data_IF_140308700234
#
_entry.id   IF_140308700234
#
_cell.length_a   1.000
_cell.length_b   1.000
_cell.length_c   1.000
_cell.angle_alpha   90.00
_cell.angle_beta   90.00
_cell.angle_gamma   90.00
#
_symmetry.space_group_name_H-M   'P 1'
#
loop_
_entity.id
_entity.type
_entity.pdbx_description
1 polymer ?
#
# COMPACT_ATOMS: atom_id res chain seq x y z
N UNK A 1 -4.08 -6.56 -27.67
CA UNK A 1 -4.23 -5.13 -27.79
C UNK A 1 -2.49 -5.04 -27.02
N UNK A 2 -2.04 -4.66 -27.95
CA UNK A 2 -0.38 -4.37 -27.80
C UNK A 2 -0.47 -3.51 -26.80
N UNK A 3 0.04 -3.43 -25.36
CA UNK A 3 0.64 -2.65 -24.53
C UNK A 3 2.38 -2.23 -24.75
N UNK A 4 1.55 -0.87 -25.52
CA UNK A 4 2.68 0.07 -25.82
C UNK A 4 3.46 0.18 -24.35
N UNK A 5 4.80 0.19 -24.45
CA UNK A 5 5.61 0.60 -23.78
C UNK A 5 5.53 1.76 -23.26
N UNK A 6 5.34 2.57 -22.04
CA UNK A 6 5.49 3.72 -22.17
C UNK A 6 7.04 4.36 -22.70
N UNK A 7 6.87 4.58 -23.08
CA UNK A 7 8.23 4.98 -23.66
C UNK A 7 9.05 6.57 -22.71
N UNK A 8 9.84 6.31 -22.17
CA UNK A 8 10.08 7.61 -21.51
C UNK A 8 10.10 8.50 -21.85
N UNK A 9 9.26 9.59 -20.93
CA UNK A 9 8.92 10.86 -21.12
C UNK A 9 9.73 11.76 -21.94
N UNK A 10 10.29 11.36 -23.04
CA UNK A 10 11.30 12.11 -23.36
C UNK A 10 11.12 13.48 -24.60
N UNK A 11 9.74 14.33 -23.77
CA UNK A 11 8.80 15.25 -24.75
C UNK A 11 7.47 15.16 -23.97
N UNK A 12 7.07 17.21 -23.58
CA UNK A 12 6.04 17.31 -22.93
C UNK A 12 4.56 16.72 -23.42
N UNK A 13 4.27 15.92 -24.08
CA UNK A 13 2.97 15.71 -24.91
C UNK A 13 2.77 13.80 -24.37
N UNK A 14 3.68 13.48 -24.03
CA UNK A 14 3.39 12.07 -22.85
C UNK A 14 3.29 12.56 -21.91
N UNK A 15 3.69 12.96 -21.04
CA UNK A 15 3.46 13.74 -19.44
C UNK A 15 1.78 14.25 -19.19
N UNK A 16 0.86 14.39 -20.44
CA UNK A 16 -0.05 14.95 -20.28
C UNK A 16 -1.54 13.70 -19.88
N UNK A 17 -0.83 12.75 -20.22
CA UNK A 17 -2.21 11.24 -20.46
C UNK A 17 -1.92 10.50 -19.14
N UNK A 18 -0.81 11.18 -18.18
CA UNK A 18 -0.31 10.24 -17.47
C UNK A 18 -1.31 10.69 -15.94
N UNK A 19 -2.06 9.86 -15.28
CA UNK A 19 -2.58 10.14 -13.92
C UNK A 19 -1.17 10.62 -12.77
N UNK A 20 -0.10 10.14 -12.82
CA UNK A 20 1.38 10.42 -11.85
C UNK A 20 2.19 9.93 -13.06
N UNK A 21 3.24 10.81 -13.23
CA UNK A 21 4.56 11.01 -13.37
C UNK A 21 5.68 11.18 -12.52
N UNK A 22 6.91 10.79 -12.88
CA UNK A 22 8.00 11.39 -12.76
C UNK A 22 9.55 10.65 -13.30
N UNK A 23 10.10 11.70 -13.65
CA UNK A 23 10.87 11.50 -14.41
C UNK A 23 12.61 11.79 -13.82
N UNK A 24 13.74 10.87 -13.77
CA UNK A 24 15.14 10.96 -13.90
C UNK A 24 14.87 11.64 -12.28
N UNK A 25 14.40 10.95 -11.56
CA UNK A 25 14.35 11.14 -10.12
C UNK A 25 15.30 10.45 -9.36
N UNK A 26 16.32 11.81 -9.04
CA UNK A 26 17.35 11.79 -8.21
C UNK A 26 17.32 11.89 -6.88
N UNK A 27 17.93 11.21 -5.50
CA UNK A 27 17.77 11.22 -4.06
C UNK A 27 19.38 11.33 -3.73
N UNK A 28 19.55 11.59 -2.70
CA UNK A 28 20.93 11.49 -2.31
C UNK A 28 20.97 12.17 -1.02
N UNK A 29 21.54 11.09 0.19
CA UNK A 29 21.25 11.96 1.63
C UNK A 29 22.79 11.62 1.63
N UNK A 30 23.49 13.04 2.41
CA UNK A 30 24.83 12.64 2.27
C UNK A 30 25.85 12.72 1.20
N UNK A 31 26.78 11.46 1.57
CA UNK A 31 27.27 10.69 0.35
C UNK A 31 26.47 9.53 0.11
N UNK A 32 25.43 8.47 -0.07
CA UNK A 32 24.58 7.92 -0.40
C UNK A 32 23.79 8.25 -1.10
N UNK A 33 23.29 7.67 -2.27
CA UNK A 33 22.29 8.19 -3.49
C UNK A 33 21.40 6.91 -3.20
N UNK A 34 20.56 7.41 -3.12
CA UNK A 34 18.77 6.65 -2.74
C UNK A 34 18.12 6.47 -3.69
N UNK A 35 18.33 7.04 -4.62
CA UNK A 35 17.71 7.06 -5.77
C UNK A 35 18.53 7.86 -7.01
N UNK A 36 18.55 7.44 -8.10
CA UNK A 36 19.70 7.64 -9.83
C UNK A 36 19.00 7.21 -10.85
N UNK A 37 18.38 8.32 -11.07
CA UNK A 37 17.72 8.83 -12.06
C UNK A 37 16.49 8.00 -12.61
N UNK A 38 15.77 7.91 -11.40
CA UNK A 38 14.29 7.00 -11.80
C UNK A 38 13.31 7.57 -12.04
N UNK A 39 12.52 6.89 -13.18
CA UNK A 39 11.65 7.37 -14.26
C UNK A 39 10.17 6.05 -14.34
N UNK A 40 9.33 6.76 -13.60
CA UNK A 40 8.04 6.00 -13.59
C UNK A 40 6.67 6.76 -13.96
N UNK A 41 5.99 6.29 -14.59
CA UNK A 41 4.71 6.55 -15.28
C UNK A 41 3.32 5.70 -14.94
N UNK A 42 2.43 6.56 -14.47
CA UNK A 42 0.97 5.74 -13.76
C UNK A 42 -0.06 5.96 -14.90
N UNK A 43 -0.48 5.37 -15.82
CA UNK A 43 -1.45 5.46 -16.98
C UNK A 43 -2.83 5.95 -15.31
N UNK A 44 -3.88 6.59 -16.36
CA UNK A 44 -5.17 7.29 -15.85
C UNK A 44 -5.77 5.24 -15.69
N UNK A 45 -6.36 5.19 -14.41
CA UNK A 45 -7.31 4.04 -14.14
C UNK A 45 -6.18 2.46 -13.86
N UNK A 46 -5.27 2.75 -14.09
CA UNK A 46 -4.01 1.25 -13.72
C UNK A 46 -4.00 1.53 -12.63
N UNK A 47 -3.13 0.12 -12.29
CA UNK A 47 -2.48 -0.32 -10.92
C UNK A 47 -0.91 -0.49 -11.50
N UNK A 48 0.13 0.61 -10.95
CA UNK A 48 1.42 0.01 -10.81
C UNK A 48 1.66 -0.39 -9.56
N UNK A 49 2.49 -1.61 -9.53
CA UNK A 49 3.28 -1.93 -8.56
C UNK A 49 4.66 -1.58 -8.81
N UNK A 50 5.19 -1.29 -7.41
CA UNK A 50 6.54 -0.62 -7.30
C UNK A 50 6.99 -2.19 -6.54
N UNK A 51 8.29 -3.28 -6.62
CA UNK A 51 8.63 -4.05 -6.18
C UNK A 51 10.34 -3.95 -6.05
N UNK A 52 11.20 -4.71 -5.35
CA UNK A 52 12.53 -4.57 -5.11
C UNK A 52 12.79 -5.07 -3.59
N UNK A 53 14.05 -5.20 -3.61
CA UNK A 53 15.06 -5.57 -2.52
C UNK A 53 14.60 -4.53 -1.05
N UNK A 54 14.85 -5.13 0.10
CA UNK A 54 14.91 -4.04 1.27
C UNK A 54 16.05 -2.83 0.57
N UNK A 55 15.93 -1.70 0.75
CA UNK A 55 16.65 -1.05 0.67
C UNK A 55 16.66 -0.24 -0.88
N UNK A 56 16.32 -0.90 -2.29
CA UNK A 56 16.28 -0.60 -3.22
C UNK A 56 15.69 1.11 -3.79
N UNK A 57 15.10 1.14 -2.43
CA UNK A 57 14.94 3.19 -2.89
C UNK A 57 13.02 3.11 -2.84
N UNK A 58 12.65 2.13 -3.01
CA UNK A 58 11.13 2.24 -2.95
C UNK A 58 10.18 3.13 -2.34
N UNK A 59 10.22 2.72 -1.16
CA UNK A 59 9.68 3.90 0.06
C UNK A 59 10.57 5.45 -0.14
N UNK A 60 11.65 5.69 -0.81
CA UNK A 60 12.53 7.03 -0.95
C UNK A 60 11.43 7.60 -2.34
N UNK A 61 11.24 7.04 -3.02
CA UNK A 61 10.21 7.27 -4.67
C UNK A 61 9.07 7.54 -4.22
N UNK A 62 8.37 6.84 -3.06
CA UNK A 62 7.15 6.96 -3.11
C UNK A 62 7.22 8.29 -1.72
N UNK A 63 8.18 8.47 -1.05
CA UNK A 63 7.93 10.46 -0.62
C UNK A 63 8.28 11.18 -1.83
N UNK A 64 8.99 11.08 -2.56
CA UNK A 64 8.95 12.11 -3.89
C UNK A 64 7.48 12.44 -4.41
N UNK A 65 7.03 11.15 -4.68
CA UNK A 65 6.12 11.34 -5.09
C UNK A 65 4.47 11.95 -4.57
N UNK A 66 4.76 11.22 -3.34
CA UNK A 66 4.33 12.26 -2.07
C UNK A 66 4.28 13.91 -1.70
N UNK A 67 5.32 14.25 -2.15
CA UNK A 67 6.00 15.47 -1.86
C UNK A 67 6.52 15.75 -0.45
N UNK A 68 6.16 14.55 0.70
CA UNK A 68 7.40 14.63 1.49
C UNK A 68 8.71 14.77 1.33
N UNK A 69 9.17 14.51 0.58
CA UNK A 69 11.04 14.49 0.05
C UNK A 69 11.08 14.98 -1.33
N UNK A 70 11.68 16.00 -1.14
CA UNK A 70 12.35 16.53 -2.47
C UNK A 70 13.31 16.60 -2.84
N UNK A 71 13.47 15.75 -4.10
CA UNK A 71 14.22 15.20 -5.24
C UNK A 71 15.60 16.33 -5.17
N UNK A 72 16.74 15.83 -5.11
CA UNK A 72 18.19 16.72 -5.74
C UNK A 72 18.11 17.02 -7.38
N UNK A 73 17.19 15.78 -7.97
CA UNK A 73 17.10 16.17 -9.45
C UNK A 73 15.34 15.65 -9.76
N UNK A 74 15.84 15.50 -11.68
CA UNK A 74 14.31 15.39 -12.01
C UNK A 74 13.21 15.95 -11.92
N UNK A 75 12.05 15.53 -12.33
CA UNK A 75 10.63 16.06 -12.11
C UNK A 75 9.48 14.94 -11.73
N UNK A 76 8.16 15.66 -10.99
CA UNK A 76 6.82 15.19 -11.18
C UNK A 76 5.94 16.01 -11.28
N UNK A 77 5.07 14.98 -12.60
CA UNK A 77 3.87 15.51 -12.89
C UNK A 77 2.74 14.78 -11.98
N UNK A 78 1.23 15.70 -11.85
CA UNK A 78 0.69 14.98 -11.56
C UNK A 78 -0.65 15.08 -12.55
N UNK A 79 -1.41 15.03 -13.35
CA UNK A 79 -2.46 14.87 -14.41
C UNK A 79 -1.66 16.06 -15.20
N UNK A 80 -0.56 15.81 -15.46
CA UNK A 80 -0.07 16.89 -16.73
C UNK A 80 0.37 18.38 -15.80
N UNK A 81 0.45 18.58 -15.21
CA UNK A 81 0.79 19.45 -13.65
C UNK A 81 2.36 19.37 -13.37
N UNK A 82 3.01 20.13 -13.90
CA UNK A 82 4.66 19.93 -12.83
C UNK A 82 4.51 20.20 -10.93
N UNK A 83 4.51 19.12 -10.41
CA UNK A 83 4.41 19.44 -8.91
C UNK A 83 5.68 18.84 -7.78
N UNK A 84 6.87 18.74 -9.09
CA UNK A 84 7.77 18.75 -8.07
C UNK A 84 8.67 19.97 -6.77
N UNK A 85 8.21 21.10 -6.52
CA UNK A 85 8.23 21.10 -5.44
C UNK A 85 6.51 22.25 -4.66
N UNK A 86 5.91 21.34 -5.04
CA UNK A 86 4.63 21.45 -4.69
C UNK A 86 4.27 20.71 -3.19
N UNK A 87 4.06 20.97 -1.82
CA UNK A 87 3.84 20.28 -1.22
C UNK A 87 3.02 19.42 -0.65
N UNK A 88 3.24 18.66 -0.03
CA UNK A 88 1.75 17.50 0.44
C UNK A 88 0.62 17.74 0.39
N UNK A 89 -0.33 18.53 0.93
CA UNK A 89 -1.11 19.61 0.87
C UNK A 89 -1.68 20.31 -0.40
N UNK A 90 -0.87 20.32 -1.02
CA UNK A 90 -0.74 20.80 -2.64
C UNK A 90 -1.62 19.81 -3.81
N UNK A 91 -0.46 18.75 -3.26
CA UNK A 91 -0.32 17.23 -4.34
C UNK A 91 -1.83 16.66 -3.40
N UNK A 92 -2.58 17.31 -2.64
CA UNK A 92 -3.30 16.12 -1.70
C UNK A 92 -4.70 17.22 -2.57
N UNK A 93 -4.58 18.81 -2.31
CA UNK A 93 -5.63 19.04 -3.09
C UNK A 93 -5.43 19.09 -4.58
N UNK A 94 -4.98 18.34 -5.05
CA UNK A 94 -5.03 18.05 -6.47
C UNK A 94 -5.35 16.70 -6.87
N UNK A 95 -5.83 15.56 -5.71
CA UNK A 95 -6.36 14.38 -5.65
C UNK A 95 -5.42 13.41 -5.51
N UNK A 96 -3.90 13.52 -4.99
CA UNK A 96 -2.86 12.54 -4.93
C UNK A 96 -3.16 12.43 -3.30
N UNK A 97 -3.21 10.92 -2.82
CA UNK A 97 -3.76 10.35 -1.05
C UNK A 97 -2.50 9.23 -1.22
N UNK A 98 -1.90 9.37 0.23
CA UNK A 98 -1.06 8.11 0.17
C UNK A 98 -1.50 7.56 1.93
N UNK A 99 -1.31 6.19 1.91
CA UNK A 99 -1.17 5.77 2.90
C UNK A 99 0.03 5.27 3.75
N UNK A 100 0.18 5.19 4.77
CA UNK A 100 1.56 5.21 5.89
C UNK A 100 1.71 3.84 6.39
N UNK A 101 2.93 3.01 6.22
CA UNK A 101 3.61 2.19 6.65
C UNK A 101 2.71 1.06 8.16
N UNK A 102 2.20 2.54 8.76
CA UNK A 102 1.60 2.08 10.11
C UNK A 102 0.35 2.91 9.98
N UNK A 103 -1.17 2.27 10.59
CA UNK A 103 -2.00 3.03 10.95
C UNK A 103 -2.24 3.93 11.56
N UNK A 104 -2.31 5.47 10.97
CA UNK A 104 -2.07 6.28 12.39
C UNK A 104 -3.60 6.88 11.96
N UNK A 105 -4.63 6.48 13.04
CA UNK A 105 -5.95 6.12 13.45
C UNK A 105 -5.97 7.05 14.53
N UNK A 106 -7.30 8.04 14.92
CA UNK A 106 -7.45 8.31 15.90
C UNK A 106 -8.49 7.40 16.55
N UNK A 107 -7.82 7.04 17.90
CA UNK A 107 -8.09 5.72 18.82
C UNK A 107 -9.30 5.76 19.60
N UNK A 108 -9.76 7.25 19.42
CA UNK A 108 -11.41 7.75 19.90
C UNK A 108 -12.48 7.61 19.24
N UNK A 109 -11.93 6.99 17.64
CA UNK A 109 -12.87 7.45 16.94
C UNK A 109 -13.53 6.11 16.22
N UNK A 110 -14.92 5.73 15.75
CA UNK A 110 -15.54 4.81 15.59
C UNK A 110 -14.85 5.07 13.93
N UNK A 111 -14.90 3.42 12.89
CA UNK A 111 -14.44 3.68 11.54
C UNK A 111 -15.36 4.75 10.58
N UNK A 112 -16.84 4.75 10.98
CA UNK A 112 -17.72 5.55 10.17
C UNK A 112 -17.24 7.26 10.44
N UNK A 113 -16.53 7.78 11.79
CA UNK A 113 -16.35 8.97 11.74
C UNK A 113 -15.02 8.88 11.47
N UNK A 114 -14.27 8.17 10.90
CA UNK A 114 -12.79 8.54 10.39
C UNK A 114 -12.81 8.63 8.46
N UNK A 115 -14.08 7.84 8.30
CA UNK A 115 -14.60 8.69 6.92
C UNK A 115 -15.08 9.62 6.72
N UNK A 116 -15.78 10.12 7.91
CA UNK A 116 -16.51 11.30 7.52
C UNK A 116 -15.57 12.68 7.48
N UNK A 117 -14.71 12.11 8.66
CA UNK A 117 -13.71 13.11 8.75
C UNK A 117 -12.75 13.26 7.58
N UNK A 118 -12.34 12.04 6.87
CA UNK A 118 -11.75 12.42 6.15
C UNK A 118 -12.41 12.93 4.62
N UNK A 119 -13.68 12.59 3.86
CA UNK A 119 -14.75 13.57 3.39
C UNK A 119 -14.35 14.87 3.66
N UNK A 120 -15.06 15.38 4.98
CA UNK A 120 -14.63 17.02 5.47
C UNK A 120 -13.59 17.55 4.80
N UNK A 121 -12.30 17.49 5.63
CA UNK A 121 -11.37 17.95 5.57
C UNK A 121 -11.08 17.83 3.99
N UNK A 122 -11.56 17.16 3.09
CA UNK A 122 -11.59 17.58 1.49
C UNK A 122 -12.67 18.22 0.89
N UNK A 123 -13.27 18.31 1.31
CA UNK A 123 -14.61 19.03 0.79
C UNK A 123 -14.42 20.80 1.75
N UNK A 124 -13.96 20.91 2.68
CA UNK A 124 -14.38 22.34 3.28
C UNK A 124 -13.26 22.28 4.50
N UNK A 125 -12.12 22.00 3.80
CA UNK A 125 -10.88 22.30 5.20
C UNK A 125 -10.59 23.80 5.43
N UNK A 126 -11.26 24.76 5.35
CA UNK A 126 -11.84 25.84 6.45
C UNK A 126 -13.06 25.62 7.26
N UNK A 127 -13.64 24.64 7.08
CA UNK A 127 -14.78 24.47 8.30
C UNK A 127 -14.24 23.58 9.45
N UNK A 128 -13.39 22.65 9.29
CA UNK A 128 -12.61 21.81 10.09
C UNK A 128 -12.07 22.40 10.93
N UNK A 129 -11.93 23.66 11.08
CA UNK A 129 -11.24 24.68 12.13
C UNK A 129 -12.51 25.11 12.89
N UNK A 130 -13.40 25.83 12.39
CA UNK A 130 -14.84 26.14 12.79
C UNK A 130 -15.57 24.59 13.49
N UNK A 131 -15.37 23.52 13.30
CA UNK A 131 -16.28 22.57 13.40
C UNK A 131 -15.76 22.07 14.94
N UNK A 132 -13.84 22.41 14.73
CA UNK A 132 -12.93 22.06 15.91
C UNK A 132 -13.61 22.91 16.96
N UNK A 133 -13.74 24.53 17.02
CA UNK A 133 -14.37 25.56 17.81
C UNK A 133 -15.77 25.42 18.16
N UNK A 134 -16.91 24.60 17.36
CA UNK A 134 -18.18 24.94 17.94
C UNK A 134 -18.44 23.20 18.37
N UNK A 135 -18.75 23.23 19.16
CA UNK A 135 -19.09 21.67 20.04
C UNK A 135 -20.73 21.11 19.02
N UNK A 136 -21.10 22.14 18.47
CA UNK A 136 -22.45 22.22 17.68
C UNK A 136 -22.79 21.94 16.23
N UNK A 137 -20.68 22.13 15.82
CA UNK A 137 -20.94 22.23 14.45
C UNK A 137 -20.35 20.39 14.38
N UNK A 138 -20.48 19.56 15.01
CA UNK A 138 -20.71 18.11 14.70
C UNK A 138 -22.15 17.84 14.75
N UNK A 139 -22.36 18.36 13.19
CA UNK A 139 -23.84 18.88 12.25
C UNK A 139 -23.90 17.02 12.02
N UNK A 140 -24.90 16.54 12.17
CA UNK A 140 -25.49 15.07 11.45
C UNK A 140 -24.85 15.36 10.32
N UNK A 141 -24.59 14.30 9.40
CA UNK A 141 -23.78 14.32 8.29
C UNK A 141 -24.97 15.12 7.18
N UNK A 142 -24.69 15.10 6.26
CA UNK A 142 -25.47 15.55 5.10
C UNK A 142 -25.89 14.17 4.53
N UNK A 143 -27.17 14.00 3.75
CA UNK A 143 -27.64 13.26 3.11
C UNK A 143 -26.45 12.26 2.18
N UNK A 144 -25.87 13.54 1.19
CA UNK A 144 -24.30 13.24 0.31
C UNK A 144 -23.49 12.21 0.85
N UNK A 145 -23.01 13.26 2.08
CA UNK A 145 -21.93 12.40 3.01
C UNK A 145 -22.47 11.59 3.76
N UNK A 146 -23.49 10.89 4.13
CA UNK A 146 -23.75 9.88 4.25
C UNK A 146 -23.70 8.55 2.97
N UNK A 147 -24.53 8.56 2.37
CA UNK A 147 -24.43 8.00 0.95
C UNK A 147 -23.30 7.82 0.39
N UNK A 148 -22.02 8.66 0.48
CA UNK A 148 -21.02 8.44 0.06
C UNK A 148 -19.93 7.77 1.33
N UNK A 149 -19.88 7.96 2.30
CA UNK A 149 -19.66 7.15 3.69
C UNK A 149 -20.15 5.78 3.80
N UNK A 150 -21.42 5.66 3.59
CA UNK A 150 -22.14 3.81 2.92
C UNK A 150 -21.41 3.31 2.15
N UNK A 151 -21.03 3.90 0.99
CA UNK A 151 -20.65 3.56 -0.43
C UNK A 151 -19.69 3.12 -0.12
N UNK A 152 -19.20 3.52 0.29
CA UNK A 152 -16.89 3.26 1.38
C UNK A 152 -17.14 2.28 1.66
N UNK A 153 -18.29 2.42 2.99
CA UNK A 153 -18.11 0.65 3.88
C UNK A 153 -18.06 -0.44 3.22
N UNK A 154 -19.51 -0.02 2.24
CA UNK A 154 -19.87 -1.06 1.96
C UNK A 154 -18.12 -1.75 0.88
N UNK A 155 -18.09 -0.60 0.08
CA UNK A 155 -16.77 -1.33 -0.96
C UNK A 155 -15.88 -1.75 0.00
N UNK A 156 -15.46 -1.40 1.10
CA UNK A 156 -14.35 -1.55 2.10
C UNK A 156 -14.81 -3.45 2.63
N UNK A 157 -16.06 -3.09 2.59
CA UNK A 157 -16.52 -4.66 3.88
C UNK A 157 -16.71 -4.24 5.23
N UNK A 158 -16.63 -2.82 5.58
CA UNK A 158 -16.70 -2.30 7.17
C UNK A 158 -17.78 -2.09 7.22
N UNK A 159 -18.96 -2.66 6.79
CA UNK A 159 -20.65 -1.97 6.88
C UNK A 159 -20.88 -2.52 8.59
N UNK A 160 -20.09 -3.63 8.72
CA UNK A 160 -20.67 -4.40 9.92
C UNK A 160 -19.93 -3.91 11.20
N UNK A 161 -19.02 -3.22 11.28
CA UNK A 161 -17.95 -2.11 12.09
C UNK A 161 -17.79 -1.17 12.28
N UNK A 162 -19.04 -0.53 11.64
CA UNK A 162 -18.63 0.87 10.77
C UNK A 162 -19.15 1.67 12.29
N UNK A 163 -19.46 1.38 13.44
CA UNK A 163 -19.86 1.87 14.67
C UNK A 163 -19.09 1.32 15.64
N UNK A 164 -17.99 0.18 15.60
CA UNK A 164 -17.30 -0.05 16.45
C UNK A 164 -15.71 1.04 16.14
N UNK A 165 -15.64 1.23 17.77
CA UNK A 165 -14.23 2.34 17.96
C UNK A 165 -12.65 1.22 17.40
N UNK A 166 -12.41 1.99 16.73
CA UNK A 166 -10.88 1.48 16.03
C UNK A 166 -10.29 1.40 16.70
N UNK A 167 -9.76 1.07 18.08
CA UNK A 167 -9.17 0.70 19.04
C UNK A 167 -9.35 -0.86 18.78
N UNK A 168 -10.48 -1.52 19.17
CA UNK A 168 -11.40 -2.62 19.08
C UNK A 168 -11.15 -3.51 18.16
N UNK A 169 -10.50 -2.90 16.83
CA UNK A 169 -10.51 -3.81 15.73
C UNK A 169 -9.34 -4.69 15.43
N UNK A 170 -8.89 -5.27 14.41
CA UNK A 170 -8.30 -6.56 14.34
C UNK A 170 -7.32 -5.02 13.31
N UNK A 171 -5.68 -5.59 12.92
CA UNK A 171 -4.94 -4.91 12.09
C UNK A 171 -5.35 -5.50 10.67
N UNK A 172 -5.85 -6.14 10.42
CA UNK A 172 -6.10 -6.08 8.80
C UNK A 172 -7.47 -5.16 8.49
N UNK A 173 -8.00 -4.98 9.60
CA UNK A 173 -9.68 -3.84 9.77
C UNK A 173 -9.10 -2.56 9.51
N UNK A 174 -7.88 -2.03 10.47
CA UNK A 174 -7.61 -0.99 10.76
C UNK A 174 -6.83 -0.25 9.08
N UNK A 175 -6.26 -1.46 8.21
CA UNK A 175 -5.40 -1.12 7.17
C UNK A 175 -6.68 -1.03 6.36
N UNK A 176 -7.93 -1.48 5.97
CA UNK A 176 -9.22 -1.06 5.46
C UNK A 176 -9.46 0.13 6.07
N UNK A 177 -9.63 0.84 7.16
CA UNK A 177 -10.55 1.82 7.71
C UNK A 177 -9.26 2.90 7.43
N UNK A 178 -7.80 3.01 7.16
CA UNK A 178 -6.96 3.69 6.79
C UNK A 178 -7.23 4.02 4.91
N UNK A 179 -7.63 2.92 4.41
CA UNK A 179 -7.54 2.81 2.37
C UNK A 179 -8.92 3.74 2.78
N UNK A 180 -9.77 3.57 3.41
CA UNK A 180 -11.41 4.04 3.60
C UNK A 180 -10.79 5.75 3.66
N UNK A 181 -10.11 6.21 4.25
CA UNK A 181 -9.84 7.62 4.59
C UNK A 181 -9.20 7.92 3.51
N UNK A 182 -8.31 7.06 2.93
CA UNK A 182 -7.53 7.97 1.83
C UNK A 182 -8.81 8.03 0.21
N UNK A 183 -9.64 7.00 0.35
CA UNK A 183 -10.76 6.92 -0.46
C UNK A 183 -11.93 7.90 -0.36
N UNK A 184 -11.87 8.22 1.21
CA UNK A 184 -12.72 9.18 1.13
C UNK A 184 -12.49 10.83 0.99
N UNK A 185 -11.63 11.41 0.59
CA UNK A 185 -10.78 12.40 -0.16
C UNK A 185 -10.63 12.49 -1.44
N UNK A 186 -11.76 11.51 -1.95
CA UNK A 186 -11.81 11.10 -3.65
C UNK A 186 -10.56 11.15 -4.65
N UNK A 187 -9.59 10.82 -4.02
CA UNK A 187 -8.55 10.76 -4.94
C UNK A 187 -8.42 10.67 -6.47
N UNK A 188 -7.67 10.86 -7.24
CA UNK A 188 -7.12 10.47 -8.91
C UNK A 188 -6.13 9.57 -8.72
N UNK A 189 -4.89 9.89 -7.77
CA UNK A 189 -3.89 8.63 -7.77
C UNK A 189 -4.20 8.23 -5.85
N UNK A 190 -3.46 6.93 -5.65
CA UNK A 190 -3.38 6.75 -4.34
C UNK A 190 -2.17 5.85 -3.75
N UNK A 191 -1.32 6.31 -3.88
CA UNK A 191 -0.15 5.50 -3.17
C UNK A 191 -0.04 4.87 -1.93
N UNK A 192 -0.09 3.57 -1.89
CA UNK A 192 -0.14 2.41 -0.85
C UNK A 192 1.05 2.09 -0.89
N UNK A 193 1.51 2.22 0.83
CA UNK A 193 2.88 2.03 1.40
C UNK A 193 2.88 0.48 2.51
N UNK A 194 3.11 -0.34 1.52
CA UNK A 194 3.22 -1.96 2.17
C UNK A 194 1.76 -2.43 2.71
N UNK A 195 0.76 -2.41 2.13
CA UNK A 195 -0.60 -2.43 2.76
C UNK A 195 -0.73 -4.04 3.50
N UNK A 196 -0.30 -4.79 3.34
CA UNK A 196 -0.61 -6.27 3.36
C UNK A 196 0.92 -6.72 4.93
N UNK A 197 1.63 -5.76 4.46
CA UNK A 197 2.61 -5.80 6.25
C UNK A 197 2.27 -6.47 7.07
N UNK A 198 2.42 -6.87 8.00
CA UNK A 198 2.23 -7.11 9.29
C UNK A 198 0.78 -8.25 9.47
N UNK A 199 0.04 -8.68 8.01
CA UNK A 199 -1.18 -9.25 7.74
C UNK A 199 -0.72 -10.60 7.65
N UNK A 200 -1.79 -11.72 8.61
CA UNK A 200 -1.83 -12.90 7.94
C UNK A 200 -2.34 -13.63 6.78
N UNK A 201 -1.89 -14.95 5.97
CA UNK A 201 -2.60 -15.22 4.85
C UNK A 201 -4.42 -14.38 4.59
N UNK A 202 -5.24 -14.77 5.17
CA UNK A 202 -6.12 -14.69 5.36
C UNK A 202 -6.41 -12.90 5.20
N UNK A 203 -6.02 -11.91 6.33
CA UNK A 203 -6.30 -10.76 6.35
C UNK A 203 -5.27 -10.44 4.87
N UNK A 204 -4.21 -10.43 4.41
CA UNK A 204 -3.99 -10.37 2.91
C UNK A 204 -4.54 -10.54 2.02
N UNK A 205 -5.16 -12.23 1.83
CA UNK A 205 -6.29 -12.31 1.06
C UNK A 205 -7.85 -11.21 1.05
N UNK A 206 -8.16 -11.08 1.79
CA UNK A 206 -9.38 -10.43 2.12
C UNK A 206 -8.84 -8.71 1.54
N UNK A 207 -7.42 -8.05 2.15
CA UNK A 207 -7.38 -6.83 1.56
C UNK A 207 -7.06 -6.61 -0.06
N UNK A 208 -6.68 -7.73 -0.86
CA UNK A 208 -6.41 -8.07 -1.86
C UNK A 208 -7.55 -7.99 -2.63
N UNK A 209 -8.68 -9.22 -2.00
CA UNK A 209 -9.83 -8.96 -2.20
C UNK A 209 -10.73 -7.80 -2.94
N UNK A 210 -10.26 -6.96 -1.86
CA UNK A 210 -10.41 -5.03 -1.51
C UNK A 210 -10.18 -4.42 -2.73
N UNK A 211 -8.37 -4.61 -2.84
CA UNK A 211 -8.45 -3.88 -3.97
C UNK A 211 -8.95 -4.26 -4.91
N UNK A 212 -8.75 -5.99 -5.68
CA UNK A 212 -9.29 -5.44 -6.95
C UNK A 212 -10.89 -5.29 -7.12
N UNK A 213 -11.56 -4.92 -6.24
CA UNK A 213 -13.00 -4.19 -6.32
C UNK A 213 -12.83 -2.74 -6.50
N UNK A 214 -11.62 -2.52 -5.67
CA UNK A 214 -11.90 -1.07 -5.86
C UNK A 214 -11.10 -0.46 -7.06
N UNK A 215 -10.54 -1.14 -7.91
CA UNK A 215 -9.83 -1.26 -9.16
C UNK A 215 -11.15 -1.80 -10.04
N UNK A 216 -12.00 -2.56 -10.48
CA UNK A 216 -12.98 -3.28 -10.57
C UNK A 216 -14.10 -2.12 -10.89
N UNK A 217 -14.41 -1.14 -9.63
CA UNK A 217 -15.41 -0.12 -9.47
C UNK A 217 -14.98 1.14 -10.04
N UNK A 218 -13.93 1.20 -11.02
CA UNK A 218 -13.41 2.39 -11.13
C UNK A 218 -14.51 3.79 -11.79
N UNK A 219 -15.40 3.66 -11.62
CA UNK A 219 -16.34 5.43 -11.27
C UNK A 219 -15.23 6.51 -11.01
N UNK A 220 -14.10 6.55 -10.86
CA UNK A 220 -13.45 7.68 -9.89
C UNK A 220 -12.23 8.19 -10.91
N UNK A 221 -11.76 7.37 -12.13
CA UNK A 221 -11.01 7.53 -12.65
C UNK A 221 -9.52 7.56 -11.61
N UNK A 222 -9.47 6.53 -11.07
CA UNK A 222 -8.79 6.70 -9.43
C UNK A 222 -7.38 5.35 -10.29
N UNK A 223 -6.23 5.67 -10.03
CA UNK A 223 -5.21 5.28 -10.13
C UNK A 223 -4.33 4.46 -8.94
N UNK A 224 -3.48 3.45 -8.93
CA UNK A 224 -3.07 3.12 -7.60
C UNK A 224 -1.50 2.43 -7.92
N UNK A 225 -0.95 3.08 -6.63
CA UNK A 225 0.62 2.62 -6.93
C UNK A 225 0.83 1.84 -5.73
N UNK A 226 1.08 0.55 -5.81
CA UNK A 226 1.34 -0.61 -4.50
C UNK A 226 2.83 -0.75 -4.43
N UNK A 227 2.99 -0.71 -3.19
CA UNK A 227 4.85 -0.92 -3.09
C UNK A 227 4.66 -1.88 -2.04
N UNK A 228 4.97 -3.29 -2.21
CA UNK A 228 4.83 -4.48 -1.47
C UNK A 228 6.48 -5.03 -1.50
N UNK A 229 6.79 -5.93 -0.80
CA UNK A 229 7.88 -7.03 -0.99
C UNK A 229 7.32 -8.33 -1.17
N UNK A 230 5.91 -8.60 -1.04
CA UNK A 230 5.68 -9.60 -1.94
C UNK A 230 4.92 -9.58 -3.15
N UNK A 231 6.39 -9.55 -3.97
CA UNK A 231 6.00 -9.97 -5.56
C UNK A 231 4.66 -10.31 -6.05
N UNK A 232 4.47 -11.58 -5.93
CA UNK A 232 3.13 -12.13 -6.06
C UNK A 232 1.85 -12.05 -5.90
N UNK A 233 2.18 -11.09 -4.62
CA UNK A 233 0.72 -10.09 -4.21
C UNK A 233 0.36 -9.41 -5.65
N UNK A 234 1.83 -8.33 -5.38
CA UNK A 234 1.62 -7.12 -6.81
C UNK A 234 1.47 -7.64 -7.90
N UNK A 235 2.31 -8.68 -8.60
CA UNK A 235 1.86 -9.32 -10.13
C UNK A 235 0.49 -9.52 -10.50
N UNK A 236 -0.45 -9.85 -9.13
CA UNK A 236 -1.56 -10.49 -8.94
C UNK A 236 -2.50 -9.09 -9.28
N UNK A 237 -2.25 -7.77 -8.83
CA UNK A 237 -3.01 -6.58 -8.89
C UNK A 237 -2.58 -5.64 -9.82
N UNK A 238 -1.49 -5.71 -10.45
CA UNK A 238 -0.62 -4.58 -11.08
C UNK A 238 -0.88 -4.70 -12.89
N UNK A 239 -1.16 -3.60 -13.31
CA UNK A 239 -1.17 -3.79 -15.22
C UNK A 239 0.13 -3.53 -15.40
N UNK A 240 0.91 -2.87 -14.52
CA UNK A 240 2.24 -2.49 -14.88
C UNK A 240 3.25 -2.39 -13.81
N UNK A 241 4.44 -3.18 -13.55
CA UNK A 241 5.15 -3.45 -12.56
C UNK A 241 6.31 -2.52 -12.81
N UNK A 242 7.05 -1.70 -11.53
CA UNK A 242 7.93 -1.35 -11.75
C UNK A 242 9.25 -1.60 -10.63
N UNK A 243 10.51 -2.49 -11.10
CA UNK A 243 11.32 -3.21 -10.12
C UNK A 243 12.44 -2.13 -9.83
N UNK A 244 12.99 -2.21 -8.62
CA UNK A 244 13.72 -1.47 -8.40
C UNK A 244 14.97 -2.09 -7.88
N UNK A 245 15.98 -1.65 -7.67
CA UNK A 245 16.99 -2.58 -6.97
C UNK A 245 18.40 -1.15 -6.96
N UNK A 246 18.98 -0.76 -5.98
CA UNK A 246 20.12 0.09 -5.21
C UNK A 246 19.64 0.89 -5.75
N UNK A 247 18.36 1.61 -5.89
CA UNK A 247 18.06 2.63 -5.96
C UNK A 247 17.42 3.33 -7.64
N UNK A 248 18.28 2.26 -8.29
CA UNK A 248 17.97 2.65 -10.14
C UNK A 248 16.62 1.23 -10.67
N UNK A 249 16.09 1.79 -11.50
CA UNK A 249 15.14 1.19 -12.19
C UNK A 249 15.84 0.04 -13.16
N UNK A 250 15.89 -1.10 -12.23
CA UNK A 250 16.29 -2.15 -13.32
C UNK A 250 15.26 -3.00 -14.36
N UNK A 251 13.83 -3.03 -14.46
CA UNK A 251 13.31 -3.60 -15.57
C UNK A 251 11.64 -2.87 -15.24
N UNK A 252 10.73 -2.42 -16.25
CA UNK A 252 9.29 -2.35 -16.24
C UNK A 252 8.44 -2.91 -17.12
N UNK A 253 7.35 -3.72 -17.11
CA UNK A 253 7.01 -4.52 -18.12
C UNK A 253 5.57 -5.14 -17.16
N UNK A 254 4.94 -5.93 -17.79
CA UNK A 254 3.34 -6.41 -17.44
C UNK A 254 3.78 -7.47 -16.58
N UNK A 255 2.59 -7.90 -15.55
CA UNK A 255 3.21 -9.45 -14.62
C UNK A 255 3.79 -10.20 -14.81
N UNK A 256 3.31 -10.86 -16.68
CA UNK A 256 4.21 -11.89 -16.93
C UNK A 256 5.77 -11.82 -17.57
N UNK A 257 5.73 -10.47 -18.05
CA UNK A 257 7.72 -9.87 -18.47
C UNK A 257 8.29 -9.73 -17.71
N UNK A 258 7.74 -9.30 -16.45
CA UNK A 258 8.17 -8.88 -15.10
C UNK A 258 8.59 -10.58 -14.45
N UNK A 259 7.51 -11.69 -14.16
CA UNK A 259 8.33 -12.85 -13.70
C UNK A 259 8.94 -13.77 -14.46
N UNK A 260 9.57 -13.30 -15.90
CA UNK A 260 9.83 -13.72 -16.60
C UNK A 260 11.60 -13.20 -16.66
N UNK A 261 11.46 -12.02 -16.40
CA UNK A 261 13.01 -11.34 -16.44
C UNK A 261 14.41 -11.72 -15.58
N UNK A 262 15.25 -11.98 -16.09
CA UNK A 262 16.22 -12.68 -15.76
C UNK A 262 17.27 -11.45 -14.40
N UNK A 263 17.30 -10.40 -14.74
CA UNK A 263 17.50 -9.17 -13.93
C UNK A 263 16.71 -9.25 -12.55
N UNK A 264 15.38 -8.97 -13.05
CA UNK A 264 14.45 -9.35 -12.10
C UNK A 264 15.00 -10.29 -10.96
N UNK A 265 15.13 -11.58 -11.84
CA UNK A 265 15.27 -12.66 -11.21
C UNK A 265 16.49 -13.18 -9.91
N UNK A 266 17.63 -12.57 -10.70
CA UNK A 266 18.87 -12.03 -9.96
C UNK A 266 18.74 -11.38 -8.45
N UNK A 267 18.38 -9.92 -8.85
CA UNK A 267 17.99 -9.07 -7.87
C UNK A 267 17.08 -9.61 -6.38
N UNK A 268 16.08 -10.83 -7.02
CA UNK A 268 15.69 -10.94 -5.75
C UNK A 268 16.19 -12.75 -5.62
N UNK A 269 16.94 -13.26 -6.31
CA UNK A 269 17.65 -14.64 -5.57
C UNK A 269 18.69 -14.59 -5.56
N UNK A 270 19.62 -13.47 -5.20
CA UNK A 270 20.56 -13.13 -4.40
C UNK A 270 21.19 -14.79 -4.02
N UNK A 271 21.84 -15.28 -4.58
CA UNK A 271 22.85 -16.94 -3.95
C UNK A 271 21.89 -17.86 -3.31
N UNK A 272 20.41 -17.41 -3.58
CA UNK A 272 19.13 -18.46 -2.92
C UNK A 272 17.74 -18.61 -3.66
N UNK A 273 17.76 -19.93 -4.15
CA UNK A 273 17.10 -20.95 -5.20
C UNK A 273 15.43 -20.24 -4.20
N UNK A 274 14.28 -20.01 -4.64
CA UNK A 274 12.79 -19.54 -4.56
C UNK A 274 12.28 -20.67 -3.87
N UNK A 275 11.65 -20.08 -2.48
CA UNK A 275 10.98 -21.44 -1.77
C UNK A 275 9.82 -22.28 -2.69
N UNK A 276 10.33 -23.03 -3.30
CA UNK A 276 9.24 -24.01 -3.77
C UNK A 276 8.50 -24.29 -2.87
N UNK A 277 6.75 -23.85 -3.14
CA UNK A 277 5.89 -24.34 -1.92
C UNK A 277 5.56 -26.03 -2.82
N UNK A 278 6.34 -27.14 -2.38
CA UNK A 278 5.22 -28.36 -2.60
C UNK A 278 4.18 -28.57 -2.07
N UNK A 279 3.06 -28.58 -2.72
CA UNK A 279 2.30 -29.12 -2.51
C UNK A 279 2.23 -30.60 -2.65
N UNK A 280 2.09 -31.57 -1.87
CA UNK A 280 2.63 -32.99 -1.49
C UNK A 280 3.11 -33.71 -0.68
N UNK A 281 3.34 -33.32 0.54
CA UNK A 281 3.31 -35.48 0.97
C UNK A 281 2.95 -35.02 2.40
N UNK A 282 1.69 -35.84 2.43
CA UNK A 282 1.06 -36.24 3.56
C UNK A 282 1.69 -37.97 4.08
N UNK A 283 2.44 -37.71 4.87
CA UNK A 283 3.09 -39.29 5.29
C UNK A 283 1.69 -40.06 5.71
N UNK A 284 1.29 -41.02 4.76
CA UNK A 284 0.81 -42.14 5.00
C UNK A 284 1.45 -42.77 6.25
N UNK A 285 0.89 -43.67 7.07
CA UNK A 285 1.05 -43.95 8.33
C UNK A 285 1.59 -45.47 7.72
N UNK A 286 2.32 -46.28 8.52
CA UNK A 286 2.72 -47.66 8.75
C UNK A 286 3.20 -47.87 9.90
N UNK A 287 2.06 -48.75 11.10
CA UNK A 287 2.67 -49.18 12.57
C UNK A 287 3.27 -50.40 12.25
N UNK A 288 4.26 -50.34 13.37
CA UNK A 288 4.86 -51.33 13.58
C UNK A 288 5.54 -51.60 14.87
N UNK A 289 4.93 -51.71 16.09
CA UNK A 289 5.53 -52.72 17.20
C UNK A 289 6.18 -53.19 17.51
N UNK A 290 7.14 -52.81 18.56
CA UNK A 290 8.38 -53.42 19.45
C UNK A 290 8.72 -52.94 20.82
N UNK A 291 8.09 -52.68 21.77
CA UNK A 291 8.83 -53.79 22.89
C UNK A 291 9.76 -53.39 23.58
N UNK A 292 9.26 -52.99 25.28
CA UNK A 292 10.48 -53.03 26.35
C UNK A 292 11.18 -52.36 26.88
N UNK A 293 11.11 -51.84 28.25
CA UNK A 293 12.01 -51.90 29.09
C UNK A 293 12.83 -51.03 30.45
N UNK A 294 12.12 -51.01 31.47
CA UNK A 294 12.26 -50.89 32.68
C UNK A 294 13.79 -49.44 33.01
N UNK A 295 13.30 -48.90 34.02
CA UNK A 295 13.89 -47.57 34.51
C UNK A 295 13.54 -47.26 35.20
N UNK A 296 13.45 -47.33 36.69
CA UNK A 296 12.78 -46.64 37.86
C UNK A 296 13.83 -45.79 38.19
N UNK A 297 13.24 -44.90 38.48
CA UNK A 297 13.90 -43.92 39.73
C UNK A 297 12.88 -42.90 40.42
N UNK A 298 12.99 -42.97 41.55
CA UNK A 298 12.56 -41.70 42.14
C UNK A 298 13.35 -41.10 43.01
N UNK A 299 12.87 -39.72 42.60
CA UNK A 299 13.15 -39.37 44.53
C UNK A 299 12.62 -37.87 44.12
N UNK A 300 11.77 -37.87 45.44
CA UNK A 300 11.27 -36.42 45.70
C UNK A 300 11.41 -34.95 46.46
N UNK A 301 10.93 -34.53 47.50
CA UNK A 301 11.49 -33.01 47.11
C UNK A 301 12.01 -32.36 48.24
N UNK A 302 11.84 -31.02 48.07
CA UNK A 302 11.76 -30.06 49.36
C UNK A 302 12.52 -29.16 49.20
N UNK A 303 11.50 -28.18 49.62
CA UNK A 303 11.52 -26.92 50.62
C UNK A 303 12.14 -25.40 50.10
N UNK A 304 11.53 -24.50 50.29
CA UNK A 304 12.13 -23.28 51.27
C UNK A 304 12.35 -22.33 50.30
N UNK A 305 11.47 -20.60 49.82
CA UNK A 305 11.22 -20.09 50.85
C UNK A 305 11.71 -19.04 50.69
N UNK A 306 11.50 -17.69 50.70
CA UNK A 306 11.07 -16.53 51.59
C UNK A 306 11.87 -15.52 51.01
N UNK A 307 11.30 -14.35 50.80
CA UNK A 307 11.26 -12.93 50.96
C UNK A 307 11.10 -11.99 50.15
#
# INVERSE_FOLDING_TARGET
MAVTEPTAPGGATGVGALSLAASDITVRFGGITALSGVTIGVAPRSVVGLVGPNGAGKSTLLAVLSGLLRPNGGKVWLRGEEVTHASIRSRAARGLARTFQQPELFMGLTVREHLVLAHRARVAPNRLWRDMLDPRSLLPPSKAEDERVDGLLELLRLTRVAQAPVAALPLGVLRLVEVGRALATDPRVLLLDEPLSGLDMSGSENLLSVFRRIVANNDHDLSLVIVEHDVAAVLALSDLVVVLDFGERIAVGNPEEIRNNPAVRAAYLGDGEPPQRSVADAPSGDASTGDASTGMGTVDPLLGGGA
#
